data_IF_607528921462
#
_entry.id   IF_607528921462
#
_cell.length_a   1.000
_cell.length_b   1.000
_cell.length_c   1.000
_cell.angle_alpha   90.00
_cell.angle_beta   90.00
_cell.angle_gamma   90.00
#
_symmetry.space_group_name_H-M   'P 1'
#
loop_
_entity.id
_entity.type
_entity.pdbx_description
1 polymer ?
#
# COMPACT_ATOMS: atom_id res chain seq x y z
N UNK A 1 11.88 4.72 20.11
CA UNK A 1 13.04 4.51 19.27
C UNK A 1 12.07 4.41 17.57
N UNK A 2 12.66 5.12 16.49
CA UNK A 2 11.61 4.73 15.10
C UNK A 2 12.86 3.93 14.52
N UNK A 3 12.65 3.02 14.13
CA UNK A 3 13.00 1.63 13.44
C UNK A 3 12.53 1.45 12.00
N UNK A 4 13.24 0.76 11.33
CA UNK A 4 12.63 0.45 10.00
C UNK A 4 10.98 -0.70 9.98
N UNK A 5 11.08 -1.22 11.32
CA UNK A 5 10.28 -2.13 11.87
C UNK A 5 8.64 -1.36 11.83
N UNK A 6 9.12 -0.15 13.21
CA UNK A 6 7.60 0.75 13.25
C UNK A 6 7.57 1.24 12.39
N UNK A 7 8.55 1.79 11.07
CA UNK A 7 8.00 2.66 10.39
C UNK A 7 6.94 1.80 9.15
N UNK A 8 7.48 0.28 8.75
CA UNK A 8 6.50 -0.27 7.93
C UNK A 8 5.18 -0.58 8.74
N UNK A 9 5.15 -0.72 10.12
CA UNK A 9 3.45 -0.49 10.81
C UNK A 9 2.91 0.48 10.34
N UNK A 10 3.58 1.83 10.37
CA UNK A 10 2.92 3.01 10.69
C UNK A 10 2.53 2.96 9.25
N UNK A 11 3.17 2.69 8.68
CA UNK A 11 2.81 2.76 6.57
C UNK A 11 1.65 2.05 6.13
N UNK A 12 1.89 0.65 6.99
CA UNK A 12 0.63 -0.52 6.61
C UNK A 12 -0.69 0.25 7.37
N UNK A 13 -0.33 0.52 8.40
CA UNK A 13 -1.83 1.12 9.07
C UNK A 13 -2.75 2.60 8.81
N UNK A 14 -1.59 3.24 8.49
CA UNK A 14 -1.81 4.14 7.28
C UNK A 14 -2.74 3.81 5.94
N UNK A 15 -2.43 2.87 5.58
CA UNK A 15 -3.25 1.98 4.39
C UNK A 15 -4.60 1.44 4.98
N UNK A 16 -4.38 0.63 6.26
CA UNK A 16 -5.95 0.23 6.86
C UNK A 16 -6.97 0.94 7.25
N UNK A 17 -6.16 2.45 7.96
CA UNK A 17 -7.18 3.32 7.95
C UNK A 17 -7.61 4.19 6.63
N UNK A 18 -7.01 4.70 6.03
CA UNK A 18 -7.78 5.25 4.61
C UNK A 18 -8.55 4.33 4.08
N UNK A 19 -8.63 3.05 4.10
CA UNK A 19 -9.50 1.68 4.07
C UNK A 19 -11.06 1.89 4.85
N UNK A 20 -10.85 1.92 5.81
CA UNK A 20 -11.98 1.93 6.85
C UNK A 20 -12.49 3.30 7.09
N UNK A 21 -12.02 4.44 6.85
CA UNK A 21 -12.23 5.73 7.17
C UNK A 21 -13.22 6.08 5.28
N UNK A 22 -13.52 4.91 4.42
CA UNK A 22 -13.81 5.26 2.78
C UNK A 22 -12.73 6.32 2.28
N UNK A 23 -12.30 6.66 2.47
CA UNK A 23 -11.24 7.66 1.76
C UNK A 23 -10.23 7.23 0.58
N UNK A 24 -10.15 7.23 -0.20
CA UNK A 24 -9.73 7.03 -1.90
C UNK A 24 -8.37 6.29 -1.38
N UNK A 25 -8.17 5.15 -2.01
CA UNK A 25 -7.30 3.96 -1.87
C UNK A 25 -6.39 4.73 -2.87
N UNK A 26 -5.02 4.19 -2.47
CA UNK A 26 -3.84 4.47 -3.50
C UNK A 26 -3.84 3.82 -4.95
N UNK A 27 -5.06 2.86 -5.72
CA UNK A 27 -5.49 2.45 -6.44
C UNK A 27 -6.14 3.64 -7.68
N UNK A 28 -6.85 4.40 -6.76
CA UNK A 28 -7.44 5.24 -7.66
C UNK A 28 -7.08 7.05 -7.53
N UNK A 29 -5.84 7.43 -7.03
CA UNK A 29 -4.82 8.24 -6.91
C UNK A 29 -5.53 8.66 -5.33
N UNK A 30 -5.63 7.54 -4.90
CA UNK A 30 -5.69 8.44 -3.25
C UNK A 30 -5.19 8.86 -2.25
N UNK A 31 -5.77 9.38 -1.37
CA UNK A 31 -5.23 10.51 -0.10
C UNK A 31 -3.37 10.20 -0.70
N UNK A 32 -2.63 11.66 -0.44
CA UNK A 32 -1.18 11.78 -0.14
C UNK A 32 -0.59 10.39 0.14
N UNK A 33 -1.12 10.58 1.77
CA UNK A 33 -0.29 9.64 2.84
C UNK A 33 -0.83 8.22 2.51
N UNK A 34 -1.85 7.68 1.72
CA UNK A 34 -2.16 6.37 1.50
C UNK A 34 -1.35 6.06 -0.03
N UNK A 35 -1.14 6.82 -0.78
CA UNK A 35 -0.08 7.22 -1.87
C UNK A 35 1.34 6.52 -1.39
N UNK A 36 1.60 7.72 -0.38
CA UNK A 36 3.25 7.52 0.30
C UNK A 36 3.53 6.42 1.10
N UNK A 37 2.57 6.23 1.85
CA UNK A 37 2.63 4.55 2.43
C UNK A 37 2.93 3.45 1.49
N UNK A 38 1.89 3.24 0.68
CA UNK A 38 2.23 2.13 -0.41
C UNK A 38 3.21 2.03 -0.82
N UNK A 39 3.59 3.41 -1.05
CA UNK A 39 5.16 3.65 -2.04
C UNK A 39 6.35 2.85 -1.29
N UNK A 40 5.98 3.22 -0.05
CA UNK A 40 7.15 3.07 1.56
C UNK A 40 7.33 1.45 1.18
N UNK A 41 6.20 0.92 1.04
CA UNK A 41 6.10 -0.18 1.62
C UNK A 41 6.76 -1.04 -0.09
N UNK A 42 6.34 -0.75 -0.70
CA UNK A 42 6.94 -0.77 -2.13
C UNK A 42 8.53 -0.88 -2.36
N UNK A 43 9.13 0.33 -1.69
CA UNK A 43 10.28 0.93 -2.16
C UNK A 43 11.52 0.14 -0.89
N UNK A 44 10.63 0.56 0.18
CA UNK A 44 11.93 0.42 1.25
C UNK A 44 11.29 -0.59 2.46
N UNK A 45 10.96 -1.53 2.06
CA UNK A 45 10.48 -2.57 2.70
C UNK A 45 11.15 -4.40 1.75
N UNK A 46 11.20 -5.27 2.16
CA UNK A 46 11.05 -6.57 1.72
C UNK A 46 10.53 -7.48 0.39
N UNK A 47 11.33 -7.94 -0.16
CA UNK A 47 10.46 -8.63 -1.81
C UNK A 47 9.51 -9.31 -1.28
N UNK A 48 9.17 -9.69 -0.24
CA UNK A 48 7.69 -10.55 0.01
C UNK A 48 6.05 -9.52 -0.12
N UNK A 49 6.12 -8.14 0.76
CA UNK A 49 5.89 -7.33 0.96
C UNK A 49 5.39 -6.55 -0.51
N UNK A 50 6.36 -6.68 -1.20
CA UNK A 50 6.37 -5.38 -2.74
C UNK A 50 6.14 -6.27 -3.56
N UNK A 51 5.86 -7.47 -3.46
CA UNK A 51 5.53 -8.86 -4.31
C UNK A 51 3.79 -8.68 -4.32
N UNK A 52 3.58 -8.88 -3.08
CA UNK A 52 1.95 -8.98 -2.52
C UNK A 52 1.25 -7.42 -3.15
N UNK A 53 1.92 -6.19 -2.81
CA UNK A 53 1.22 -5.17 -2.85
C UNK A 53 1.16 -5.21 -5.01
N UNK A 54 2.38 -5.51 -5.62
CA UNK A 54 2.19 -5.15 -6.99
C UNK A 54 1.80 -5.87 -7.39
N UNK A 55 1.72 -7.35 -7.09
CA UNK A 55 0.21 -8.42 -7.56
C UNK A 55 -1.18 -7.95 -7.07
N UNK A 56 -1.76 -7.04 -5.86
CA UNK A 56 -2.96 -6.57 -5.92
C UNK A 56 -2.77 -5.28 -6.99
N UNK A 57 -1.99 -4.18 -7.38
CA UNK A 57 -1.99 -3.44 -8.45
C UNK A 57 -2.14 -3.87 -9.87
N UNK A 58 -1.38 -4.79 -9.83
CA UNK A 58 -1.67 -5.47 -11.15
C UNK A 58 -3.01 -5.82 -11.55
N UNK A 59 -3.20 -6.72 -10.34
CA UNK A 59 -4.99 -7.39 -10.97
C UNK A 59 -5.97 -6.11 -11.23
N UNK A 60 -6.19 -4.87 -10.93
CA UNK A 60 -7.15 -4.11 -11.07
C UNK A 60 -6.59 -3.07 -11.69
N UNK A 61 -5.21 -2.95 -12.23
CA UNK A 61 -4.73 -1.96 -12.99
C UNK A 61 -5.74 -1.65 -14.14
N UNK A 62 -6.19 -2.59 -14.92
CA UNK A 62 -6.78 -2.59 -15.84
C UNK A 62 -8.17 -1.71 -15.99
N UNK A 63 -9.06 -1.94 -14.20
CA UNK A 63 -10.26 -1.19 -14.08
C UNK A 63 -10.00 0.36 -14.11
N UNK A 64 -8.89 0.76 -13.14
CA UNK A 64 -8.72 1.95 -13.30
C UNK A 64 -8.47 2.69 -14.57
N UNK A 65 -7.60 2.05 -15.68
CA UNK A 65 -7.66 2.76 -17.14
C UNK A 65 -9.33 2.71 -17.96
N UNK A 66 -10.32 2.05 -17.14
CA UNK A 66 -11.28 2.38 -17.45
C UNK A 66 -12.89 3.47 -17.13
N UNK A 67 -11.81 4.08 -15.71
CA UNK A 67 -12.93 4.99 -15.01
C UNK A 67 -13.39 4.45 -14.20
N UNK A 68 -13.82 2.88 -13.80
CA UNK A 68 -14.97 2.05 -12.95
C UNK A 68 -14.69 2.40 -11.68
N UNK A 69 -15.60 2.92 -10.79
CA UNK A 69 -15.15 2.59 -9.56
C UNK A 69 -14.41 1.42 -9.08
N UNK A 70 -13.64 1.21 -8.14
CA UNK A 70 -13.17 -0.48 -7.80
C UNK A 70 -14.35 -0.67 -7.01
N UNK A 71 -15.35 0.05 -6.23
CA UNK A 71 -16.00 -0.18 -5.29
C UNK A 71 -17.08 -0.93 -5.98
N UNK A 72 -17.64 -0.91 -7.12
CA UNK A 72 -18.44 -1.22 -8.12
C UNK A 72 -18.07 -2.78 -8.70
N UNK A 73 -17.14 -2.92 -9.03
CA UNK A 73 -16.28 -4.49 -9.25
C UNK A 73 -17.07 -5.31 -8.03
N UNK A 74 -17.22 -6.26 -8.55
CA UNK A 74 -17.86 -7.73 -8.11
C UNK A 74 -16.70 -8.19 -6.82
N UNK A 75 -16.68 -8.27 -5.55
CA UNK A 75 -15.72 -8.89 -5.25
C UNK A 75 -14.57 -8.10 -4.67
N UNK A 76 -14.52 -6.85 -4.86
CA UNK A 76 -13.10 -5.79 -4.86
C UNK A 76 -13.22 -5.66 -3.38
N UNK A 77 -14.29 -5.32 -2.36
CA UNK A 77 -13.95 -5.22 -1.15
C UNK A 77 -13.82 -6.23 -0.39
N UNK A 78 -14.09 -7.58 -0.53
CA UNK A 78 -13.55 -8.85 -0.28
C UNK A 78 -11.90 -9.04 -0.23
N UNK A 79 -11.50 -8.45 -1.70
CA UNK A 79 -10.55 -8.85 -2.05
C UNK A 79 -9.48 -8.02 -1.38
N UNK A 80 -9.77 -6.30 -1.28
CA UNK A 80 -9.05 -5.73 -0.54
C UNK A 80 -8.50 -5.99 0.94
N UNK A 81 -9.91 -6.67 1.58
CA UNK A 81 -9.67 -7.30 2.90
C UNK A 81 -9.20 -8.07 3.18
N UNK A 82 -8.77 -9.38 2.46
CA UNK A 82 -8.55 -10.45 2.24
C UNK A 82 -6.54 -10.06 1.87
N UNK A 83 -6.59 -9.19 1.31
CA UNK A 83 -5.17 -8.39 0.98
C UNK A 83 -4.54 -7.84 1.90
N UNK A 84 -5.37 -6.91 2.46
CA UNK A 84 -4.77 -5.98 3.99
C UNK A 84 -4.46 -7.14 5.29
N UNK A 85 -5.13 -8.21 5.02
CA UNK A 85 -4.65 -9.33 6.03
C UNK A 85 -3.56 -10.05 6.17
N UNK A 86 -3.34 -10.46 4.30
CA UNK A 86 -1.72 -10.79 3.99
C UNK A 86 -0.79 -10.31 4.46
N UNK A 87 -0.91 -9.11 3.75
CA UNK A 87 -0.08 -7.79 4.03
C UNK A 87 0.30 -7.38 5.71
N UNK A 88 -0.73 -7.32 6.58
CA UNK A 88 0.00 -6.92 7.81
C UNK A 88 0.58 -8.57 8.63
N UNK A 89 0.20 -9.69 8.18
CA UNK A 89 0.74 -10.81 8.64
C UNK A 89 2.70 -10.48 7.81
N UNK A 90 2.70 -9.86 6.59
CA UNK A 90 4.13 -9.80 6.03
C UNK A 90 4.50 -8.64 6.88
N UNK A 91 4.06 -7.42 7.14
CA UNK A 91 4.57 -6.36 7.29
C UNK A 91 4.77 -7.05 9.11
N UNK A 92 3.89 -7.23 10.30
CA UNK A 92 4.23 -7.99 11.41
C UNK A 92 5.66 -8.80 11.26
N UNK A 93 5.84 -9.61 10.21
CA UNK A 93 6.95 -10.18 10.81
C UNK A 93 8.40 -9.55 9.90
N UNK A 94 8.32 -8.98 8.48
CA UNK A 94 9.38 -8.16 8.64
C UNK A 94 9.57 -6.76 10.04
N UNK A 95 8.79 -6.50 10.71
CA UNK A 95 8.81 -5.43 11.56
C UNK A 95 9.93 -5.86 12.91
N UNK A 96 8.97 -7.82 13.50
CA UNK A 96 9.80 -8.40 14.02
C UNK A 96 11.65 -8.31 13.79
N UNK A 97 11.78 -8.79 12.40
CA UNK A 97 12.96 -9.14 11.68
C UNK A 97 13.95 -7.62 11.87
N UNK A 98 13.22 -6.21 11.76
CA UNK A 98 13.71 -5.04 11.57
C UNK A 98 13.76 -3.79 12.74
N UNK A 99 12.81 -4.74 14.33
CA UNK A 99 13.09 -4.21 15.50
C UNK A 99 14.05 -3.46 15.61
N UNK A 100 15.34 -3.40 15.59
CA UNK A 100 16.41 -2.73 16.39
C UNK A 100 16.98 -1.85 15.40
N UNK A 101 17.00 -2.07 14.09
CA UNK A 101 17.54 -1.31 12.58
C UNK A 101 16.86 -0.10 12.87
N UNK A 102 17.34 1.06 12.63
CA UNK A 102 17.05 2.49 12.39
C UNK A 102 16.78 2.71 11.57
N UNK A 103 15.31 3.68 11.96
CA UNK A 103 14.84 3.89 10.16
C UNK A 103 15.90 5.42 9.38
N UNK A 104 15.62 5.34 8.03
CA UNK A 104 16.73 6.53 7.48
C UNK A 104 15.58 7.39 6.82
N UNK A 105 14.26 7.23 6.32
CA UNK A 105 13.82 8.18 5.82
C UNK A 105 11.81 7.74 6.55
N UNK A 106 11.07 8.39 7.45
CA UNK A 106 10.00 8.65 7.22
C UNK A 106 9.05 8.53 5.96
N UNK A 107 7.49 7.57 6.04
CA UNK A 107 7.41 7.06 4.82
C UNK A 107 6.10 8.23 4.09
N UNK A 108 6.30 9.09 4.93
CA UNK A 108 5.25 10.47 5.16
C UNK A 108 6.21 11.69 3.74
N UNK A 109 7.65 11.36 4.07
CA UNK A 109 8.87 12.00 2.97
C UNK A 109 9.28 11.47 2.05
N UNK A 110 7.95 10.59 1.49
CA UNK A 110 8.09 9.61 -0.07
C UNK A 110 7.40 9.89 -0.57
N UNK A 111 7.33 10.70 -1.84
CA UNK A 111 6.22 11.05 -2.98
C UNK A 111 5.78 10.09 -3.47
N UNK A 112 4.75 9.75 -3.27
CA UNK A 112 3.43 8.72 -4.17
C UNK A 112 4.04 8.29 -5.60
N UNK A 113 3.82 7.02 -5.61
CA UNK A 113 3.71 7.05 -7.21
C UNK A 113 2.75 6.80 -8.01
N UNK A 114 1.50 6.88 -6.77
CA UNK A 114 0.57 6.92 -7.81
C UNK A 114 -0.18 7.90 -7.98
N UNK A 115 0.07 9.11 -7.49
CA UNK A 115 -0.49 10.66 -8.22
C UNK A 115 -0.19 10.80 -9.49
N UNK A 116 1.24 10.06 -9.92
CA UNK A 116 1.28 10.11 -11.63
C UNK A 116 0.35 9.52 -12.30
N UNK A 117 -0.28 9.80 -13.52
CA UNK A 117 -0.95 8.80 -14.28
C UNK A 117 -0.31 8.21 -15.11
N UNK A 118 -0.42 6.71 -14.59
CA UNK A 118 0.38 5.65 -15.56
C UNK A 118 -0.66 5.62 -16.37
N UNK A 119 -0.05 6.06 -17.03
CA UNK A 119 -0.51 6.16 -19.05
C UNK A 119 0.26 4.59 -19.38
N UNK A 120 0.02 3.53 -18.88
CA UNK A 120 0.28 2.15 -19.09
C UNK A 120 -0.66 1.36 -20.36
N UNK A 121 -0.48 0.81 -21.83
CA UNK A 121 -1.26 0.50 -22.37
C UNK A 121 -2.11 -0.88 -22.14
N UNK A 122 -3.54 -0.48 -21.57
CA UNK A 122 -4.54 -1.87 -21.18
C UNK A 122 -5.10 -2.58 -22.56
#
# INVERSE_FOLDING_TARGET
MNTLGTEAIRAFFTLQCCWFNNEEIYLEQGCLDCGSAATYLIYHTNTHIQKHLLKFIEKYRCHQARRNDLLDLDFFQKDYEDFLHILENEVNFYARLHHDVPRDRCFEEIESIFERRYAAAC
#
